data_IF_659020501433
#
_entry.id   IF_659020501433
#
_cell.length_a   1.000
_cell.length_b   1.000
_cell.length_c   1.000
_cell.angle_alpha   90.00
_cell.angle_beta   90.00
_cell.angle_gamma   90.00
#
_symmetry.space_group_name_H-M   'P 1'
#
loop_
_entity.id
_entity.type
_entity.pdbx_description
1 polymer ?
#
# COMPACT_ATOMS: atom_id res chain seq x y z
N UNK A 1 21.87 13.55 -10.10
CA UNK A 1 22.62 14.29 -11.33
C UNK A 1 22.23 12.72 -12.72
N UNK A 2 21.57 13.10 -13.65
CA UNK A 2 21.06 12.41 -14.81
C UNK A 2 22.42 12.03 -14.97
N UNK A 3 22.26 10.64 -14.71
CA UNK A 3 23.56 10.42 -15.67
C UNK A 3 24.12 10.22 -16.74
N UNK A 4 25.01 11.19 -17.26
CA UNK A 4 25.63 11.44 -18.86
C UNK A 4 25.55 9.74 -19.65
N UNK A 5 25.55 9.61 -19.07
CA UNK A 5 25.86 7.80 -19.86
C UNK A 5 24.12 7.44 -20.43
N UNK A 6 23.28 7.38 -19.56
CA UNK A 6 21.51 7.17 -20.08
C UNK A 6 21.55 8.38 -20.98
N UNK A 7 21.84 9.80 -20.99
CA UNK A 7 21.28 11.07 -21.71
C UNK A 7 22.30 10.74 -23.26
N UNK A 8 23.55 10.00 -23.15
CA UNK A 8 24.27 9.97 -24.09
C UNK A 8 24.27 8.57 -25.00
N UNK A 9 23.71 7.49 -23.77
CA UNK A 9 22.54 6.23 -25.12
C UNK A 9 21.25 6.83 -25.41
N UNK A 10 21.02 7.68 -25.29
CA UNK A 10 19.10 7.81 -25.76
C UNK A 10 19.40 8.87 -26.93
N UNK A 11 20.46 10.14 -27.14
CA UNK A 11 21.09 10.71 -27.97
C UNK A 11 21.65 9.96 -29.08
N UNK A 12 22.04 8.53 -29.22
CA UNK A 12 22.69 7.88 -29.79
C UNK A 12 21.81 7.03 -30.62
N UNK A 13 20.29 6.06 -29.67
CA UNK A 13 19.95 5.23 -29.99
C UNK A 13 18.63 5.72 -31.20
N UNK A 14 18.18 7.02 -30.85
CA UNK A 14 17.06 7.34 -31.39
C UNK A 14 17.35 7.66 -32.71
N UNK A 15 18.63 8.22 -33.09
CA UNK A 15 19.17 8.54 -34.70
C UNK A 15 19.85 7.49 -35.09
N UNK A 16 20.02 6.57 -34.65
CA UNK A 16 20.30 4.94 -34.99
C UNK A 16 18.93 3.95 -35.53
N UNK A 17 18.20 3.97 -34.58
CA UNK A 17 16.60 3.59 -34.94
C UNK A 17 16.29 4.32 -35.99
N UNK A 18 16.25 5.92 -36.52
CA UNK A 18 15.44 6.39 -37.38
C UNK A 18 16.44 6.37 -38.62
N UNK A 19 17.93 5.72 -38.84
CA UNK A 19 18.52 5.44 -40.17
C UNK A 19 18.44 4.23 -39.65
N UNK A 20 17.89 3.08 -39.19
CA UNK A 20 17.78 2.07 -39.57
C UNK A 20 16.58 1.62 -40.46
N UNK A 21 15.24 2.34 -40.16
CA UNK A 21 14.15 2.52 -40.55
C UNK A 21 13.48 3.60 -41.81
N UNK A 22 14.44 4.72 -42.02
CA UNK A 22 14.57 5.50 -43.03
C UNK A 22 15.43 5.10 -43.83
N UNK A 23 16.36 4.94 -43.69
CA UNK A 23 17.66 4.51 -44.92
C UNK A 23 17.60 3.60 -44.94
N UNK A 24 18.54 2.26 -44.07
CA UNK A 24 18.81 1.33 -44.30
C UNK A 24 17.59 0.10 -44.57
N UNK A 25 16.26 -0.34 -44.21
CA UNK A 25 15.36 -0.37 -44.88
C UNK A 25 15.02 -0.26 -46.04
N UNK A 26 15.23 0.60 -47.05
CA UNK A 26 15.06 0.63 -48.48
C UNK A 26 16.30 -0.03 -49.07
N UNK A 27 17.20 -0.33 -48.30
CA UNK A 27 18.76 -1.18 -49.50
C UNK A 27 18.71 -2.55 -48.91
N UNK A 28 18.69 -2.46 -47.48
CA UNK A 28 18.55 -4.45 -46.98
C UNK A 28 17.82 -4.13 -45.61
N UNK A 29 16.76 -5.40 -45.88
CA UNK A 29 15.61 -5.64 -44.87
C UNK A 29 16.21 -5.67 -43.28
N UNK A 30 17.24 -7.10 -43.99
CA UNK A 30 18.25 -7.67 -42.52
C UNK A 30 18.88 -6.66 -41.83
N UNK A 31 19.69 -5.63 -42.74
CA UNK A 31 20.69 -5.11 -42.25
C UNK A 31 19.90 -4.25 -41.07
N UNK A 32 18.73 -3.44 -42.21
CA UNK A 32 17.73 -2.71 -40.80
C UNK A 32 17.25 -3.30 -40.05
N UNK A 33 16.91 -4.80 -39.52
CA UNK A 33 16.33 -5.40 -38.86
C UNK A 33 17.69 -5.15 -37.66
N UNK A 34 18.78 -5.71 -38.08
CA UNK A 34 19.96 -5.96 -37.01
C UNK A 34 19.90 -4.46 -36.39
N UNK A 35 20.23 -3.38 -37.04
CA UNK A 35 20.40 -2.28 -36.57
C UNK A 35 19.27 -1.36 -36.34
N UNK A 36 18.26 -1.51 -36.26
CA UNK A 36 17.06 -1.35 -35.49
C UNK A 36 16.96 -2.15 -33.69
N UNK A 37 17.37 -3.64 -34.01
CA UNK A 37 17.66 -4.29 -32.89
C UNK A 37 18.76 -3.61 -31.94
N UNK A 38 19.89 -3.90 -32.49
CA UNK A 38 20.53 -3.23 -31.47
C UNK A 38 20.53 -1.90 -30.58
N UNK A 39 19.69 -1.17 -31.56
CA UNK A 39 19.55 0.24 -31.50
C UNK A 39 18.25 0.55 -30.00
N UNK A 40 17.02 -0.79 -30.24
CA UNK A 40 16.32 -1.05 -28.99
C UNK A 40 16.90 -1.30 -27.86
N UNK A 41 18.37 -2.43 -28.16
CA UNK A 41 18.95 -2.75 -26.78
C UNK A 41 19.48 -1.96 -26.36
N UNK A 42 20.38 -1.13 -26.72
CA UNK A 42 20.92 0.43 -26.45
C UNK A 42 19.59 1.61 -25.53
N UNK A 43 18.41 1.11 -26.45
CA UNK A 43 17.28 2.32 -25.30
C UNK A 43 16.84 1.46 -24.37
N UNK A 44 16.91 0.41 -24.20
CA UNK A 44 16.59 -0.20 -22.93
C UNK A 44 17.53 -0.80 -21.99
N UNK A 45 18.83 -0.88 -22.21
CA UNK A 45 20.08 -0.61 -21.29
C UNK A 45 20.16 1.02 -21.00
N UNK A 46 19.62 2.06 -21.86
CA UNK A 46 19.61 3.52 -21.12
C UNK A 46 18.51 3.50 -20.04
N UNK A 47 17.45 2.60 -20.53
CA UNK A 47 16.22 2.71 -19.26
C UNK A 47 16.57 2.43 -17.59
N UNK A 48 16.86 1.12 -18.05
CA UNK A 48 17.86 0.24 -16.91
C UNK A 48 18.92 1.12 -16.12
N UNK A 49 19.39 1.56 -16.92
CA UNK A 49 20.71 2.95 -16.24
C UNK A 49 20.17 3.78 -15.35
N UNK A 50 18.93 4.19 -16.04
CA UNK A 50 18.54 5.84 -15.24
C UNK A 50 17.46 5.35 -14.41
N UNK A 51 17.07 3.84 -13.89
CA UNK A 51 16.08 3.16 -13.15
C UNK A 51 17.47 2.92 -12.05
N UNK A 52 18.34 2.80 -12.38
CA UNK A 52 19.92 2.32 -11.22
C UNK A 52 20.16 3.43 -9.92
N UNK A 53 19.58 4.08 -10.35
CA UNK A 53 20.23 5.62 -9.78
C UNK A 53 19.23 5.95 -9.05
N UNK A 54 18.15 5.30 -8.90
CA UNK A 54 16.94 5.49 -7.38
C UNK A 54 17.00 5.17 -6.25
N UNK A 55 17.83 3.88 -6.16
CA UNK A 55 18.33 2.93 -5.14
C UNK A 55 19.06 4.23 -4.42
N UNK A 56 19.13 5.10 -3.58
CA UNK A 56 19.56 5.20 -2.57
C UNK A 56 20.67 4.01 -1.59
N UNK A 57 21.94 4.58 -0.79
CA UNK A 57 22.39 3.33 -0.30
C UNK A 57 21.57 2.58 0.52
N UNK A 58 21.62 1.53 0.70
CA UNK A 58 21.52 0.98 2.10
C UNK A 58 22.52 0.74 2.83
N UNK A 59 22.43 1.41 4.39
CA UNK A 59 23.12 0.72 5.18
C UNK A 59 23.56 -0.90 5.52
N UNK A 60 24.73 -0.81 5.93
CA UNK A 60 25.49 -1.99 5.86
C UNK A 60 24.48 -3.51 6.28
N UNK A 61 24.57 -4.67 5.59
CA UNK A 61 24.34 -5.84 5.86
C UNK A 61 23.92 -6.18 6.86
N UNK A 62 22.81 -6.04 7.84
CA UNK A 62 22.05 -7.01 8.73
C UNK A 62 21.91 -8.28 8.72
N UNK A 63 21.96 -9.08 9.07
CA UNK A 63 22.60 -10.62 8.66
C UNK A 63 21.08 -10.86 7.99
N UNK A 64 20.65 -11.82 7.28
CA UNK A 64 19.49 -12.22 6.82
C UNK A 64 19.01 -13.31 7.85
N UNK A 65 18.09 -12.54 8.59
CA UNK A 65 17.22 -13.77 9.23
C UNK A 65 16.42 -14.09 8.06
N UNK A 66 16.60 -15.58 7.59
CA UNK A 66 15.75 -16.31 6.63
C UNK A 66 14.11 -16.25 7.35
N UNK A 67 13.26 -16.22 6.90
CA UNK A 67 11.95 -16.42 7.20
C UNK A 67 12.08 -17.88 7.62
N UNK A 68 11.68 -18.00 9.58
CA UNK A 68 11.53 -19.05 10.20
C UNK A 68 10.02 -18.81 10.12
N UNK A 69 9.75 -20.22 9.42
CA UNK A 69 8.40 -20.11 8.95
C UNK A 69 7.30 -20.84 10.40
N UNK A 70 7.22 -19.61 11.28
CA UNK A 70 7.12 -19.81 12.76
C UNK A 70 6.46 -18.25 13.48
N UNK A 71 5.81 -17.64 12.68
CA UNK A 71 4.78 -16.35 12.74
C UNK A 71 3.45 -16.72 12.83
N UNK A 72 2.99 -17.79 12.87
CA UNK A 72 1.69 -18.40 13.28
C UNK A 72 1.14 -17.65 14.05
N UNK A 73 0.64 -16.04 13.84
CA UNK A 73 0.15 -15.36 14.84
C UNK A 73 -0.98 -15.75 15.20
N UNK A 74 -0.92 -16.76 16.26
CA UNK A 74 -1.94 -17.60 16.92
C UNK A 74 -3.04 -16.25 16.93
N UNK A 75 -4.61 -16.60 16.43
CA UNK A 75 -5.25 -15.22 16.86
C UNK A 75 -5.80 -15.80 18.56
N UNK A 76 -5.65 -14.60 19.09
CA UNK A 76 -5.84 -14.12 21.04
C UNK A 76 -6.97 -13.42 20.73
N UNK A 77 -7.89 -13.53 20.74
CA UNK A 77 -9.69 -12.76 20.37
C UNK A 77 -9.28 -11.84 21.53
N UNK A 78 -9.59 -10.56 20.63
CA UNK A 78 -9.40 -9.12 20.92
C UNK A 78 -10.06 -9.23 22.38
N UNK A 79 -9.78 -8.47 23.72
CA UNK A 79 -10.84 -7.54 24.60
C UNK A 79 -12.18 -7.58 23.93
N UNK A 80 -13.24 -7.82 24.75
CA UNK A 80 -14.27 -8.05 24.53
C UNK A 80 -15.49 -6.03 24.86
N UNK A 81 -14.19 -5.38 24.98
CA UNK A 81 -14.77 -3.84 24.77
C UNK A 81 -13.38 -3.07 24.57
N UNK A 82 -13.80 -2.39 23.80
CA UNK A 82 -12.65 -1.01 23.84
C UNK A 82 -12.77 -0.14 24.96
N UNK A 83 -11.58 -0.83 25.51
CA UNK A 83 -11.57 0.02 26.94
C UNK A 83 -11.37 1.57 26.93
N UNK A 84 -11.42 1.83 26.02
CA UNK A 84 -10.96 3.83 25.78
C UNK A 84 -11.69 4.73 24.84
N UNK A 85 -11.88 5.71 25.71
CA UNK A 85 -12.36 6.70 24.59
C UNK A 85 -11.65 6.92 23.62
N UNK A 86 -11.72 7.06 22.40
CA UNK A 86 -11.27 7.20 20.90
C UNK A 86 -9.75 8.50 20.97
N UNK A 87 -9.80 8.97 22.64
CA UNK A 87 -8.64 10.37 22.52
C UNK A 87 -7.63 9.38 23.73
N UNK A 88 -7.71 8.26 24.13
CA UNK A 88 -7.38 7.61 24.58
C UNK A 88 -6.74 6.12 23.70
N UNK A 89 -6.93 5.49 22.87
CA UNK A 89 -6.68 4.75 21.81
C UNK A 89 -5.39 4.69 20.96
N UNK A 90 -4.15 4.33 21.74
CA UNK A 90 -3.26 4.49 20.86
C UNK A 90 -3.39 4.37 19.54
N UNK A 91 -2.04 5.22 18.90
CA UNK A 91 -2.36 4.98 16.93
C UNK A 91 -1.65 3.33 16.88
N UNK A 92 -1.13 3.06 17.50
CA UNK A 92 -1.08 1.38 16.80
C UNK A 92 -1.92 0.52 17.15
N UNK A 93 -3.50 0.85 17.31
CA UNK A 93 -4.12 -0.06 17.01
C UNK A 93 -4.71 0.00 15.33
N UNK A 94 -4.15 1.37 14.56
CA UNK A 94 -4.46 1.33 13.34
C UNK A 94 -3.51 -0.14 12.79
N UNK A 95 -4.43 -1.13 11.77
CA UNK A 95 -3.58 -1.73 11.17
C UNK A 95 -2.69 -1.24 10.42
N UNK A 96 -1.23 -1.72 10.33
CA UNK A 96 0.17 -1.19 9.55
C UNK A 96 0.67 -0.08 10.36
N UNK A 97 0.25 0.19 11.52
CA UNK A 97 1.08 1.23 12.31
C UNK A 97 1.71 0.56 13.51
N UNK A 98 2.74 0.41 12.99
CA UNK A 98 3.52 -0.30 13.78
C UNK A 98 4.16 0.40 15.22
N UNK A 99 5.19 -0.04 16.37
CA UNK A 99 5.49 0.54 16.95
C UNK A 99 6.84 1.83 16.66
N UNK A 100 7.21 1.59 15.41
CA UNK A 100 8.26 2.73 14.41
C UNK A 100 7.27 4.03 14.06
N UNK A 101 6.10 3.53 13.18
CA UNK A 101 5.33 4.45 12.92
C UNK A 101 4.59 5.24 13.72
N UNK A 102 4.10 4.58 14.77
CA UNK A 102 3.60 4.95 16.42
C UNK A 102 4.27 6.23 16.72
N UNK A 103 5.71 5.58 16.98
CA UNK A 103 6.87 6.48 17.78
C UNK A 103 7.01 7.99 17.04
N UNK A 104 7.05 7.86 16.03
CA UNK A 104 6.84 9.40 14.46
C UNK A 104 5.54 10.25 15.05
N UNK A 105 4.55 9.10 14.73
CA UNK A 105 3.07 9.81 15.05
C UNK A 105 3.08 10.97 16.23
N UNK A 106 3.10 10.21 17.18
CA UNK A 106 3.41 10.17 18.98
C UNK A 106 4.07 11.09 19.35
N UNK A 107 5.39 11.25 18.80
CA UNK A 107 6.49 12.71 18.78
C UNK A 107 5.84 13.98 17.91
N UNK A 108 5.00 13.82 16.86
CA UNK A 108 4.77 14.67 16.12
C UNK A 108 3.11 15.32 16.42
N UNK A 109 2.61 14.86 17.93
CA UNK A 109 1.69 14.81 18.56
C UNK A 109 0.30 14.22 18.33
N UNK A 110 0.30 13.19 17.32
CA UNK A 110 -0.87 12.22 17.20
C UNK A 110 -0.64 10.85 17.47
N UNK A 111 -0.77 11.07 19.29
CA UNK A 111 -1.00 10.17 19.71
C UNK A 111 -1.87 9.01 19.91
N UNK A 112 -2.95 9.00 19.32
CA UNK A 112 -4.37 8.67 19.24
C UNK A 112 -4.81 8.47 17.84
N UNK A 113 -5.64 7.16 18.02
CA UNK A 113 -7.00 7.10 16.79
C UNK A 113 -7.81 8.80 16.61
N UNK A 114 -7.94 9.05 17.63
CA UNK A 114 -8.60 10.28 17.52
C UNK A 114 -7.66 11.68 17.14
N UNK A 115 -6.90 11.50 16.79
CA UNK A 115 -6.17 12.40 16.74
C UNK A 115 -5.64 12.22 15.03
N UNK A 116 -5.79 11.09 14.59
CA UNK A 116 -5.63 10.80 13.29
C UNK A 116 -7.03 11.24 12.19
N UNK A 117 -8.39 11.42 12.60
CA UNK A 117 -9.65 11.69 12.51
C UNK A 117 -9.68 13.31 11.50
N UNK A 118 -8.45 13.77 11.77
CA UNK A 118 -8.41 15.56 11.96
C UNK A 118 -7.31 15.61 11.17
N UNK A 119 -6.20 14.82 10.82
CA UNK A 119 -4.92 14.86 10.22
C UNK A 119 -5.06 14.94 8.25
N UNK A 120 -4.40 15.81 7.91
CA UNK A 120 -4.20 15.74 6.39
C UNK A 120 -3.41 14.67 5.81
N UNK A 121 -3.77 13.78 4.76
CA UNK A 121 -2.69 12.63 4.60
C UNK A 121 -1.24 12.59 4.27
N UNK A 122 -1.17 13.73 3.47
CA UNK A 122 -0.09 14.82 3.28
C UNK A 122 1.34 14.85 4.57
N UNK A 123 0.57 15.38 5.63
CA UNK A 123 1.11 15.27 7.09
C UNK A 123 1.57 14.47 7.53
N UNK A 124 0.80 13.27 7.27
CA UNK A 124 0.73 11.83 8.10
C UNK A 124 2.19 11.23 6.89
N UNK A 125 1.89 11.59 5.88
CA UNK A 125 3.08 10.94 4.97
C UNK A 125 4.70 11.30 5.10
N UNK A 126 4.54 12.58 5.26
CA UNK A 126 5.91 13.50 5.46
C UNK A 126 6.39 12.70 7.11
N UNK A 127 5.27 12.63 7.99
CA UNK A 127 5.79 12.09 9.41
C UNK A 127 6.45 11.05 9.41
N UNK A 128 5.87 10.19 8.75
CA UNK A 128 6.15 8.59 8.15
C UNK A 128 7.06 8.35 7.44
N UNK A 129 7.19 9.27 6.45
CA UNK A 129 8.19 9.31 5.06
C UNK A 129 7.57 7.84 4.09
N UNK A 130 5.98 7.81 4.41
CA UNK A 130 5.42 7.42 3.64
C UNK A 130 4.53 8.36 2.10
N UNK A 131 4.10 6.78 1.46
CA UNK A 131 3.26 7.53 0.31
C UNK A 131 1.80 8.27 0.82
N UNK A 132 1.16 8.97 0.30
CA UNK A 132 -0.02 9.78 0.79
C UNK A 132 -1.10 8.68 0.82
N UNK A 133 -1.06 7.54 -0.23
CA UNK A 133 -2.07 6.48 -0.15
C UNK A 133 -1.87 5.70 1.14
N UNK A 134 -0.86 5.35 1.34
CA UNK A 134 -0.80 4.30 2.57
C UNK A 134 -1.39 5.92 3.70
N UNK A 135 -0.92 6.80 3.69
CA UNK A 135 -1.83 7.36 4.49
C UNK A 135 -2.97 7.97 5.02
N UNK A 136 -3.54 7.78 3.55
CA UNK A 136 -5.38 8.40 3.23
C UNK A 136 -5.73 6.65 3.95
N UNK A 137 -5.30 5.76 3.74
CA UNK A 137 -5.62 4.50 4.48
C UNK A 137 -5.66 4.46 5.78
N UNK A 138 -4.87 4.61 6.39
CA UNK A 138 -3.96 4.63 8.00
C UNK A 138 -5.40 5.96 8.30
N UNK A 139 -5.70 7.25 7.81
CA UNK A 139 -6.92 8.03 8.51
C UNK A 139 -8.27 6.98 8.15
N UNK A 140 -8.23 6.77 6.91
CA UNK A 140 -9.58 5.75 6.82
C UNK A 140 -9.73 4.86 7.76
N UNK A 141 -8.94 4.11 8.13
CA UNK A 141 -9.10 3.04 9.57
C UNK A 141 -9.51 3.29 10.43
N UNK A 142 -8.55 4.57 10.80
CA UNK A 142 -9.06 5.11 12.14
C UNK A 142 -10.70 5.50 12.37
N UNK A 143 -11.07 5.34 11.69
CA UNK A 143 -12.60 5.89 11.55
C UNK A 143 -13.23 4.31 12.02
N UNK A 144 -12.55 3.07 11.59
CA UNK A 144 -13.69 2.00 12.30
C UNK A 144 -12.84 1.78 13.38
N UNK A 145 -11.38 1.34 13.43
CA UNK A 145 -10.66 0.87 14.34
C UNK A 145 -11.32 1.16 16.19
N UNK A 146 -12.35 1.76 16.32
CA UNK A 146 -13.12 2.24 17.28
C UNK A 146 -14.20 1.81 17.85
N UNK A 147 -14.88 1.10 16.82
CA UNK A 147 -16.10 0.55 17.20
C UNK A 147 -15.95 -0.80 17.58
N UNK A 148 -16.87 -1.26 18.62
CA UNK A 148 -16.39 -2.03 19.49
C UNK A 148 -16.88 -3.43 18.80
N UNK A 149 -17.08 -3.88 17.34
CA UNK A 149 -17.59 -4.41 16.33
C UNK A 149 -16.45 -5.17 15.39
N UNK A 150 -15.57 -3.64 15.44
CA UNK A 150 -14.55 -4.13 14.47
C UNK A 150 -13.56 -4.09 15.03
N UNK A 151 -12.30 -5.26 14.73
CA UNK A 151 -10.72 -5.45 15.44
C UNK A 151 -9.92 -4.82 13.99
N UNK A 152 -9.14 -4.46 14.40
CA UNK A 152 -7.98 -3.94 13.43
C UNK A 152 -8.06 -4.85 12.23
N UNK A 153 -7.45 -5.83 12.04
CA UNK A 153 -8.17 -6.49 11.01
C UNK A 153 -9.85 -6.44 9.63
N UNK A 154 -10.62 -6.48 10.77
CA UNK A 154 -12.11 -5.71 10.02
C UNK A 154 -11.59 -4.72 9.50
N UNK A 155 -10.99 -3.50 10.44
CA UNK A 155 -11.10 -1.88 9.78
C UNK A 155 -10.04 -1.90 8.69
N UNK A 156 -9.14 -2.71 8.32
CA UNK A 156 -8.27 -3.06 6.94
C UNK A 156 -9.18 -3.56 6.02
N UNK A 157 -10.13 -4.65 5.83
CA UNK A 157 -10.70 -5.40 5.08
C UNK A 157 -11.81 -4.28 4.70
N UNK A 158 -12.57 -3.28 5.40
CA UNK A 158 -12.99 -2.56 5.13
C UNK A 158 -12.82 -1.69 4.08
N UNK A 159 -11.36 -1.38 4.68
CA UNK A 159 -10.73 0.22 3.61
C UNK A 159 -9.94 -0.49 2.60
N UNK A 160 -9.23 -1.58 2.49
CA UNK A 160 -8.89 -2.13 1.42
C UNK A 160 -9.63 -3.05 0.83
N UNK A 161 -10.78 -3.73 1.36
CA UNK A 161 -11.34 -4.75 -0.18
C UNK A 161 -12.57 -3.95 -0.84
N UNK A 162 -13.24 -2.58 0.01
CA UNK A 162 -14.48 -2.48 -0.46
C UNK A 162 -14.19 -1.20 -0.83
N UNK A 163 -13.43 -0.12 -0.23
CA UNK A 163 -12.83 1.10 -0.84
C UNK A 163 -14.00 2.07 0.01
N UNK A 164 -14.71 1.61 1.34
CA UNK A 164 -15.33 2.55 2.04
C UNK A 164 -14.62 3.00 3.56
N UNK A 165 -14.58 4.34 3.03
CA UNK A 165 -13.72 5.38 4.12
C UNK A 165 -14.09 5.93 5.01
N UNK A 166 -15.77 5.73 5.24
CA UNK A 166 -16.20 6.93 6.65
C UNK A 166 -17.65 5.87 6.96
N UNK A 167 -18.13 6.60 8.15
CA UNK A 167 -19.44 5.49 8.70
C UNK A 167 -20.49 5.65 7.88
N UNK A 168 -20.80 6.55 7.42
CA UNK A 168 -21.81 6.80 5.94
C UNK A 168 -22.06 5.53 5.16
N UNK A 169 -21.26 5.68 4.58
CA UNK A 169 -20.66 4.18 3.42
C UNK A 169 -20.61 2.73 4.21
N UNK A 170 -20.21 2.89 5.29
CA UNK A 170 -20.27 1.30 5.92
C UNK A 170 -21.90 1.26 6.26
N UNK A 171 -22.50 2.12 6.99
CA UNK A 171 -23.95 2.10 7.18
C UNK A 171 -24.95 1.82 6.10
N UNK A 172 -24.53 2.83 5.03
CA UNK A 172 -24.87 2.21 3.58
C UNK A 172 -24.86 0.96 2.91
N UNK A 173 -23.58 0.37 3.28
CA UNK A 173 -23.61 -0.96 2.65
C UNK A 173 -24.63 -1.99 2.51
N UNK A 174 -24.46 -2.75 2.07
CA UNK A 174 -25.25 -4.53 1.69
C UNK A 174 -23.84 -5.46 2.32
N UNK A 175 -24.38 -6.13 3.27
CA UNK A 175 -23.30 -7.15 4.17
C UNK A 175 -23.09 -8.20 3.14
N UNK A 176 -23.92 -8.46 2.66
CA UNK A 176 -23.41 -9.59 1.54
C UNK A 176 -22.46 -8.96 0.22
N UNK A 177 -22.60 -8.01 -0.46
CA UNK A 177 -22.04 -7.32 -1.24
C UNK A 177 -20.87 -7.20 -0.83
N UNK A 178 -20.44 -6.52 0.41
CA UNK A 178 -19.00 -6.24 1.25
C UNK A 178 -18.56 -7.69 1.76
N UNK A 179 -18.72 -8.69 2.52
CA UNK A 179 -18.90 -9.77 2.45
C UNK A 179 -17.85 -10.57 1.07
N UNK A 180 -18.86 -10.26 0.21
CA UNK A 180 -18.43 -10.50 -1.36
C UNK A 180 -16.95 -10.61 -1.49
N UNK A 181 -16.60 -8.64 -1.41
CA UNK A 181 -15.31 -8.11 -1.65
C UNK A 181 -14.59 -8.33 -0.80
N UNK A 182 -15.13 -8.59 0.78
CA UNK A 182 -13.48 -9.31 1.54
C UNK A 182 -12.99 -10.33 1.17
N UNK A 183 -13.92 -11.30 0.90
CA UNK A 183 -13.66 -12.68 0.53
C UNK A 183 -12.75 -12.40 -0.89
N UNK A 184 -12.93 -12.10 -1.77
CA UNK A 184 -12.51 -11.79 -3.19
C UNK A 184 -10.87 -11.15 -3.04
N UNK A 185 -10.42 -10.17 -1.71
CA UNK A 185 -9.94 -9.26 -1.80
C UNK A 185 -9.04 -10.33 -0.85
N UNK A 186 -9.39 -11.31 -0.13
CA UNK A 186 -8.77 -12.58 0.66
C UNK A 186 -8.37 -13.43 -0.71
N UNK A 187 -8.93 -13.51 -1.29
CA UNK A 187 -8.67 -15.19 -2.26
C UNK A 187 -7.39 -13.97 -3.34
N UNK A 188 -7.08 -13.13 -3.42
CA UNK A 188 -6.11 -12.41 -4.35
C UNK A 188 -4.80 -12.00 -3.64
N UNK A 189 -5.10 -11.93 -2.35
CA UNK A 189 -4.16 -11.41 -1.02
C UNK A 189 -3.59 -10.59 -1.31
N UNK A 190 -4.73 -9.39 -1.48
CA UNK A 190 -4.72 -7.80 -1.30
C UNK A 190 -4.80 -7.35 -0.01
N UNK A 191 -5.91 -8.42 1.05
CA UNK A 191 -5.72 -8.80 2.32
C UNK A 191 -5.17 -9.47 2.90
N UNK A 192 -4.72 -9.56 4.30
CA UNK A 192 -4.20 -10.63 5.06
C UNK A 192 -4.51 -10.55 6.48
N UNK A 193 -5.10 -12.32 6.57
CA UNK A 193 -5.49 -12.05 8.37
C UNK A 193 -4.48 -12.88 8.95
N UNK A 194 -4.41 -13.17 9.90
CA UNK A 194 -4.13 -14.41 11.01
C UNK A 194 -4.21 -15.67 10.99
N UNK A 195 -3.83 -15.94 11.06
CA UNK A 195 -4.24 -18.32 10.35
C UNK A 195 -5.27 -18.45 11.74
N UNK A 196 -6.59 -18.63 11.23
CA UNK A 196 -8.12 -18.91 11.63
C UNK A 196 -8.87 -17.98 11.99
N UNK A 197 -8.86 -16.90 11.53
CA UNK A 197 -9.48 -15.28 11.44
C UNK A 197 -10.25 -15.28 10.06
N UNK A 198 -11.43 -15.44 10.55
CA UNK A 198 -12.59 -15.71 9.41
C UNK A 198 -13.94 -14.70 9.27
N UNK A 199 -14.21 -14.02 8.47
CA UNK A 199 -15.02 -13.09 7.92
C UNK A 199 -16.63 -13.36 7.78
N UNK A 200 -17.11 -13.59 8.70
CA UNK A 200 -18.82 -13.96 8.32
C UNK A 200 -19.46 -12.98 8.21
N UNK A 201 -21.11 -13.36 8.09
CA UNK A 201 -21.74 -12.36 7.91
C UNK A 201 -22.63 -11.77 8.59
N UNK A 202 -22.43 -12.55 9.85
CA UNK A 202 -22.77 -11.88 11.20
C UNK A 202 -22.48 -10.97 11.63
N UNK A 203 -20.77 -11.06 11.62
CA UNK A 203 -19.78 -10.02 11.92
C UNK A 203 -19.90 -8.73 11.11
N UNK A 204 -20.18 -8.63 9.68
CA UNK A 204 -20.31 -7.91 8.81
C UNK A 204 -21.62 -7.18 8.93
N UNK A 205 -22.40 -7.47 9.46
CA UNK A 205 -24.05 -6.97 9.83
C UNK A 205 -23.60 -6.18 10.86
N UNK A 206 -23.46 -6.58 12.02
CA UNK A 206 -22.61 -5.77 13.17
C UNK A 206 -21.82 -4.58 12.70
N UNK A 207 -21.16 -4.75 12.46
CA UNK A 207 -20.08 -3.08 11.87
C UNK A 207 -21.12 -2.41 11.28
N UNK A 208 -22.27 -3.04 10.28
CA UNK A 208 -23.06 -2.02 9.57
C UNK A 208 -24.12 -1.77 10.58
N UNK A 209 -24.61 -2.66 11.38
CA UNK A 209 -25.61 -1.55 12.17
C UNK A 209 -25.54 -1.34 13.16
N UNK A 210 -23.79 -1.35 13.79
CA UNK A 210 -23.40 -0.21 14.59
C UNK A 210 -23.14 1.11 13.82
N UNK A 211 -22.27 0.75 12.57
CA UNK A 211 -22.27 2.73 11.60
C UNK A 211 -23.28 3.44 11.86
N UNK A 212 -24.56 2.23 11.79
CA UNK A 212 -26.04 3.23 11.34
C UNK A 212 -26.32 3.61 12.86
N UNK A 213 -25.76 3.35 13.68
CA UNK A 213 -26.32 4.19 14.80
C UNK A 213 -25.59 5.28 15.48
N UNK A 214 -24.64 5.67 14.54
CA UNK A 214 -23.51 6.44 14.77
C UNK A 214 -23.78 7.68 13.72
N UNK A 215 -24.61 7.62 12.68
CA UNK A 215 -24.91 8.78 12.06
C UNK A 215 -26.19 8.82 11.23
#
# INVERSE_FOLDING_TARGET
MSDRRAVVALIVAIPLALIAILVLRLYDYNLSLIVFGASLVLFLFACLLDTADEFVDAPEEKATILPTDEHDEMYVPEVEEPAARLSRMPVETIEGIGPVYGKLLRDAGYPTVADMLGVEAERVAEICDVNTEQAERWIAMSRFAWLDSVSEEDAEAIVFATGIEDLEGLAAANPDDLLRKIRKALDEGDVRVPSGYQFNLARVKLWIEEAKSLV
#
